data_IF_037286076863
#
_entry.id   IF_037286076863
#
_cell.length_a   1.000
_cell.length_b   1.000
_cell.length_c   1.000
_cell.angle_alpha   90.00
_cell.angle_beta   90.00
_cell.angle_gamma   90.00
#
_symmetry.space_group_name_H-M   'P 1'
#
loop_
_entity.id
_entity.type
_entity.pdbx_description
1 polymer ?
#
# COMPACT_ATOMS: atom_id res chain seq x y z
N UNK A 1 -16.64 -12.12 -52.39
CA UNK A 1 -14.83 -12.34 -52.34
C UNK A 1 -14.34 -11.37 -51.17
N UNK A 2 -14.81 -10.07 -51.56
CA UNK A 2 -14.26 -9.16 -51.44
C UNK A 2 -14.96 -8.71 -50.18
N UNK A 3 -16.05 -8.97 -49.56
CA UNK A 3 -16.82 -8.86 -48.35
C UNK A 3 -16.15 -9.47 -46.98
N UNK A 4 -15.74 -10.31 -47.10
CA UNK A 4 -14.99 -11.74 -46.45
C UNK A 4 -13.89 -10.85 -45.76
N UNK A 5 -13.27 -10.00 -46.78
CA UNK A 5 -11.28 -9.34 -46.27
C UNK A 5 -12.06 -8.12 -45.77
N UNK A 6 -13.08 -7.35 -45.74
CA UNK A 6 -13.02 -6.15 -45.54
C UNK A 6 -13.32 -6.31 -43.78
N UNK A 7 -14.73 -7.51 -43.79
CA UNK A 7 -15.13 -7.77 -42.42
C UNK A 7 -13.86 -8.51 -41.32
N UNK A 8 -12.89 -9.12 -42.24
CA UNK A 8 -11.54 -9.74 -41.73
C UNK A 8 -10.82 -8.70 -40.90
N UNK A 9 -10.70 -7.18 -42.04
CA UNK A 9 -9.82 -6.12 -41.48
C UNK A 9 -10.27 -5.45 -40.57
N UNK A 10 -11.76 -5.16 -40.17
CA UNK A 10 -12.29 -4.48 -38.96
C UNK A 10 -11.65 -5.76 -37.79
N UNK A 11 -12.64 -6.61 -37.84
CA UNK A 11 -11.81 -7.45 -36.72
C UNK A 11 -10.98 -7.78 -36.16
N UNK A 12 -9.60 -7.08 -36.62
CA UNK A 12 -8.02 -7.18 -36.64
C UNK A 12 -7.80 -5.69 -35.82
N UNK A 13 -8.82 -4.68 -36.39
CA UNK A 13 -8.27 -3.32 -35.63
C UNK A 13 -8.80 -3.23 -34.04
N UNK A 14 -10.14 -3.90 -33.86
CA UNK A 14 -10.56 -3.78 -32.86
C UNK A 14 -9.85 -5.14 -31.56
N UNK A 15 -9.06 -5.44 -31.77
CA UNK A 15 -8.29 -6.49 -30.77
C UNK A 15 -7.22 -5.92 -30.35
N UNK A 16 -6.90 -4.39 -30.80
CA UNK A 16 -5.77 -3.49 -30.32
C UNK A 16 -6.28 -2.92 -28.88
N UNK A 17 -6.17 -3.56 -27.76
CA UNK A 17 -6.35 -3.04 -26.92
C UNK A 17 -6.28 -1.91 -26.55
N UNK A 18 -7.64 -1.24 -26.43
CA UNK A 18 -7.10 -0.13 -25.81
C UNK A 18 -6.72 0.48 -24.44
N UNK A 19 -5.51 0.69 -24.70
CA UNK A 19 -4.72 1.35 -23.47
C UNK A 19 -5.05 3.10 -23.35
N UNK A 20 -5.55 3.28 -22.02
CA UNK A 20 -5.83 4.59 -22.05
C UNK A 20 -4.70 5.54 -22.21
N UNK A 21 -4.68 6.56 -23.47
CA UNK A 21 -3.56 7.25 -23.29
C UNK A 21 -3.71 8.32 -22.87
N UNK A 22 -2.67 8.24 -21.87
CA UNK A 22 -2.54 9.29 -20.81
C UNK A 22 -2.24 10.91 -21.13
N UNK A 23 -3.35 11.65 -20.45
CA UNK A 23 -3.93 12.90 -20.89
C UNK A 23 -2.58 13.32 -20.09
N UNK A 24 -1.49 15.10 -20.88
CA UNK A 24 -1.26 15.31 -19.94
C UNK A 24 -2.01 16.05 -19.02
N UNK A 25 -1.05 16.85 -17.83
CA UNK A 25 -1.54 17.08 -16.20
C UNK A 25 -2.54 18.52 -16.45
N UNK A 26 -2.17 19.37 -17.60
CA UNK A 26 -3.19 20.53 -17.89
C UNK A 26 -4.57 20.64 -18.52
N UNK A 27 -4.50 19.27 -19.48
CA UNK A 27 -5.55 18.44 -19.92
C UNK A 27 -6.55 18.17 -19.28
N UNK A 28 -6.43 17.22 -17.54
CA UNK A 28 -6.85 16.86 -16.89
C UNK A 28 -7.25 18.17 -16.32
N UNK A 29 -6.36 18.86 -15.92
CA UNK A 29 -6.83 20.16 -14.99
C UNK A 29 -8.31 20.89 -15.40
N UNK A 30 -8.26 21.12 -16.77
CA UNK A 30 -9.20 21.57 -17.74
C UNK A 30 -10.51 20.60 -17.87
N UNK A 31 -10.29 19.49 -17.55
CA UNK A 31 -11.27 18.29 -17.34
C UNK A 31 -12.00 18.17 -15.92
N UNK A 32 -11.10 19.33 -14.96
CA UNK A 32 -11.61 19.10 -13.56
C UNK A 32 -11.13 17.92 -12.84
N UNK A 33 -10.08 17.41 -13.57
CA UNK A 33 -9.21 16.61 -12.58
C UNK A 33 -8.00 16.99 -12.09
N UNK A 34 -7.32 16.63 -10.95
CA UNK A 34 -6.20 16.92 -10.04
C UNK A 34 -5.21 15.65 -10.38
N UNK A 35 -5.59 14.66 -11.36
CA UNK A 35 -4.16 14.18 -11.82
C UNK A 35 -3.73 13.18 -10.22
N UNK A 36 -4.38 12.98 -8.93
CA UNK A 36 -4.16 12.75 -7.84
C UNK A 36 -4.80 11.69 -7.55
N UNK A 37 -6.15 11.37 -8.40
CA UNK A 37 -6.80 10.02 -7.96
C UNK A 37 -6.18 8.39 -8.42
N UNK A 38 -6.39 7.63 -7.86
CA UNK A 38 -6.12 6.09 -8.18
C UNK A 38 -7.10 5.94 -9.16
N UNK A 39 -6.64 4.92 -10.05
CA UNK A 39 -7.31 4.55 -11.28
C UNK A 39 -8.50 3.54 -9.97
N UNK A 40 -8.33 2.92 -9.58
CA UNK A 40 -9.23 2.07 -8.41
C UNK A 40 -10.47 2.95 -8.16
N UNK A 41 -10.49 4.16 -7.93
CA UNK A 41 -11.40 5.31 -7.52
C UNK A 41 -12.29 5.45 -8.81
N UNK A 42 -11.48 5.66 -9.84
CA UNK A 42 -11.96 6.04 -11.14
C UNK A 42 -13.13 4.45 -11.32
N UNK A 43 -12.39 3.56 -11.20
CA UNK A 43 -13.18 2.21 -11.73
C UNK A 43 -14.49 1.69 -10.29
N UNK A 44 -14.49 2.64 -8.78
CA UNK A 44 -15.44 2.29 -8.05
C UNK A 44 -16.49 3.52 -8.87
N UNK A 45 -16.26 5.02 -9.32
CA UNK A 45 -16.87 5.51 -9.87
C UNK A 45 -17.88 5.11 -10.99
N UNK A 46 -17.51 3.99 -11.33
CA UNK A 46 -18.32 3.45 -12.43
C UNK A 46 -19.23 2.29 -12.10
N UNK A 47 -19.14 2.83 -10.87
CA UNK A 47 -20.33 1.48 -10.21
C UNK A 47 -21.55 2.16 -9.82
N UNK A 48 -21.26 3.44 -9.76
CA UNK A 48 -22.62 4.55 -8.96
C UNK A 48 -22.48 5.71 -10.14
N UNK A 49 -21.86 5.96 -10.71
CA UNK A 49 -21.90 6.80 -11.92
C UNK A 49 -22.40 6.09 -13.15
N UNK A 50 -23.90 6.51 -14.00
CA UNK A 50 -24.05 6.91 -14.58
C UNK A 50 -23.15 7.13 -16.25
N UNK A 51 -22.51 7.58 -15.60
CA UNK A 51 -21.40 8.83 -16.92
C UNK A 51 -20.99 8.12 -17.07
N UNK A 52 -20.40 7.32 -18.61
CA UNK A 52 -19.43 6.85 -19.20
C UNK A 52 -18.22 7.56 -19.71
N UNK A 53 -18.62 8.84 -20.39
CA UNK A 53 -17.67 9.77 -20.56
C UNK A 53 -16.89 10.31 -19.35
N UNK A 54 -17.75 10.38 -17.92
CA UNK A 54 -17.02 10.97 -16.89
C UNK A 54 -15.94 9.85 -16.60
N UNK A 55 -16.43 9.05 -16.41
CA UNK A 55 -15.79 7.44 -16.13
C UNK A 55 -14.11 7.23 -16.72
N UNK A 56 -14.33 7.64 -18.31
CA UNK A 56 -13.35 7.43 -18.87
C UNK A 56 -12.05 8.43 -19.09
N UNK A 57 -12.90 9.75 -18.74
CA UNK A 57 -12.30 11.48 -18.12
C UNK A 57 -11.05 11.04 -17.47
N UNK A 58 -11.70 10.32 -15.90
CA UNK A 58 -11.58 9.51 -14.81
C UNK A 58 -9.72 8.67 -14.99
N UNK A 59 -9.96 7.78 -16.04
CA UNK A 59 -9.66 6.71 -16.52
C UNK A 59 -8.11 7.45 -17.08
N UNK A 60 -8.02 8.34 -17.96
CA UNK A 60 -6.85 8.92 -18.40
C UNK A 60 -6.66 9.94 -17.94
N UNK A 61 -6.96 10.63 -16.81
CA UNK A 61 -6.42 11.23 -15.85
C UNK A 61 -5.82 10.32 -14.45
N UNK A 62 -6.31 9.53 -14.04
CA UNK A 62 -5.58 8.85 -12.90
C UNK A 62 -4.04 8.35 -12.86
N UNK A 63 -3.71 8.27 -12.14
CA UNK A 63 -2.18 7.44 -11.57
C UNK A 63 -2.82 5.79 -11.37
N UNK A 64 -2.13 4.88 -11.76
CA UNK A 64 -2.54 3.33 -11.47
C UNK A 64 -2.14 3.72 -10.33
N UNK A 65 -2.83 2.31 -9.81
CA UNK A 65 -2.29 1.73 -8.46
C UNK A 65 -1.57 1.07 -8.15
N UNK A 66 -0.37 2.02 -8.08
CA UNK A 66 1.09 1.24 -7.46
C UNK A 66 0.34 0.72 -6.13
N UNK A 67 0.44 -0.60 -6.02
CA UNK A 67 0.91 -1.02 -5.07
C UNK A 67 1.78 -0.93 -4.44
N UNK A 68 2.89 -0.58 -5.06
CA UNK A 68 4.33 0.19 -4.43
C UNK A 68 4.98 0.99 -3.89
N UNK A 69 3.62 1.74 -3.66
CA UNK A 69 4.08 3.12 -2.32
C UNK A 69 4.25 2.60 -1.11
N UNK A 70 3.17 2.06 -0.70
CA UNK A 70 3.28 1.57 0.44
C UNK A 70 4.06 -0.15 0.62
N UNK A 71 3.58 -1.02 -0.27
CA UNK A 71 3.14 -2.18 -0.29
C UNK A 71 4.84 -2.82 -0.09
N UNK A 72 5.53 -1.70 -0.87
CA UNK A 72 6.75 -2.19 -1.45
C UNK A 72 8.05 -2.01 -0.56
N UNK A 73 7.40 -1.15 0.58
CA UNK A 73 8.50 -1.14 1.68
C UNK A 73 8.64 -2.43 2.62
N UNK A 74 9.47 -3.36 2.39
CA UNK A 74 9.55 -3.92 3.19
C UNK A 74 11.05 -3.74 4.58
N UNK A 75 11.03 -4.16 5.22
CA UNK A 75 12.00 -3.90 6.09
C UNK A 75 12.39 -5.86 6.53
N UNK A 76 13.70 -5.54 6.83
CA UNK A 76 14.31 -6.60 6.99
C UNK A 76 14.41 -7.25 9.05
N UNK A 77 13.93 -6.07 9.45
CA UNK A 77 13.48 -6.35 11.52
C UNK A 77 12.71 -5.19 11.47
N UNK A 78 12.38 -5.54 12.47
CA UNK A 78 12.10 -4.23 13.99
C UNK A 78 12.15 -4.18 15.00
N UNK A 79 12.26 -3.21 15.30
CA UNK A 79 12.58 -2.82 17.09
C UNK A 79 11.27 -2.34 17.86
N UNK A 80 10.85 -3.24 18.53
CA UNK A 80 9.89 -2.31 19.50
C UNK A 80 10.06 -2.27 20.96
N UNK A 81 10.53 -0.62 20.93
CA UNK A 81 10.79 -0.03 21.60
C UNK A 81 9.33 0.12 22.76
N UNK A 82 9.59 0.07 23.90
CA UNK A 82 8.68 0.24 25.08
C UNK A 82 9.58 1.03 26.46
N UNK A 83 8.94 1.87 27.27
CA UNK A 83 9.09 1.85 28.53
C UNK A 83 8.54 0.51 29.20
N UNK A 84 9.37 0.21 30.21
CA UNK A 84 8.81 -0.98 30.93
C UNK A 84 7.94 -0.37 32.29
N UNK A 85 8.14 0.64 32.75
CA UNK A 85 7.05 1.40 33.71
C UNK A 85 5.80 1.84 33.28
N UNK A 86 5.80 2.17 31.65
CA UNK A 86 4.66 2.41 31.21
C UNK A 86 3.39 1.29 30.52
N UNK A 87 3.93 0.08 30.32
CA UNK A 87 3.51 -0.64 29.63
C UNK A 87 2.08 -1.66 30.05
N UNK A 88 1.88 -1.04 31.70
CA UNK A 88 0.41 -1.15 32.30
C UNK A 88 -0.31 -0.17 31.78
N UNK A 89 0.03 0.87 31.14
CA UNK A 89 -0.92 1.43 30.01
C UNK A 89 -1.43 0.71 28.61
N UNK A 90 -0.74 0.15 28.23
CA UNK A 90 -0.91 -0.72 26.75
C UNK A 90 -0.62 -1.70 26.85
N UNK A 91 -2.34 -2.35 27.26
CA UNK A 91 -2.57 -3.77 27.73
C UNK A 91 -2.18 -4.55 26.22
N UNK A 92 -2.77 -4.27 25.29
CA UNK A 92 -2.76 -4.45 24.03
C UNK A 92 -1.28 -5.27 23.33
N UNK A 93 -0.24 -4.07 23.81
CA UNK A 93 1.21 -4.39 23.69
C UNK A 93 1.55 -5.06 24.25
N UNK A 94 1.21 -4.99 26.03
CA UNK A 94 1.86 -6.23 26.12
C UNK A 94 1.20 -7.48 26.02
N UNK A 95 0.19 -7.57 25.88
CA UNK A 95 -0.68 -8.91 25.07
C UNK A 95 0.56 -9.81 24.26
N UNK A 96 0.61 -8.56 23.00
CA UNK A 96 1.45 -8.87 21.92
C UNK A 96 3.07 -9.23 22.37
N UNK A 97 3.50 -8.53 23.26
CA UNK A 97 4.86 -8.87 23.40
C UNK A 97 5.08 -10.37 24.13
N UNK A 98 3.66 -10.89 25.25
CA UNK A 98 3.86 -12.19 25.69
C UNK A 98 3.16 -13.25 25.06
N UNK A 99 2.21 -13.11 24.00
CA UNK A 99 1.44 -14.23 24.06
C UNK A 99 2.29 -14.52 22.44
N UNK A 100 2.51 -13.37 21.41
CA UNK A 100 3.10 -13.42 19.79
C UNK A 100 3.98 -13.18 19.22
N UNK A 101 4.72 -12.45 20.16
CA UNK A 101 6.00 -12.20 19.83
C UNK A 101 7.16 -13.08 19.56
N UNK A 102 6.79 -14.28 20.04
CA UNK A 102 7.75 -15.13 19.28
C UNK A 102 7.21 -15.73 17.94
N UNK A 103 6.18 -15.58 17.46
CA UNK A 103 5.62 -15.91 16.13
C UNK A 103 7.00 -14.97 15.55
N UNK A 104 7.09 -13.74 15.36
CA UNK A 104 7.60 -12.44 14.58
C UNK A 104 9.71 -12.68 15.10
N UNK A 105 10.40 -13.82 14.83
CA UNK A 105 11.66 -13.74 15.04
C UNK A 105 12.50 -12.45 14.48
N UNK A 106 12.41 -11.45 13.25
CA UNK A 106 13.22 -10.63 12.68
C UNK A 106 12.49 -9.25 14.08
N UNK A 107 11.67 -9.71 14.79
CA UNK A 107 11.18 -8.45 15.42
C UNK A 107 12.08 -8.42 16.95
N UNK A 108 12.37 -7.51 17.47
CA UNK A 108 13.24 -7.64 18.80
C UNK A 108 12.53 -6.40 19.98
N UNK A 109 11.98 -6.79 21.13
CA UNK A 109 11.84 -5.90 22.12
C UNK A 109 13.13 -5.27 22.81
N UNK A 110 13.00 -3.88 23.04
CA UNK A 110 13.74 -2.95 23.49
C UNK A 110 13.09 -1.90 24.66
N UNK A 111 13.78 -1.98 26.22
CA UNK A 111 13.31 -1.31 27.13
C UNK A 111 14.27 -0.04 27.01
N UNK A 112 13.41 1.15 26.48
CA UNK A 112 14.00 2.50 26.80
C UNK A 112 13.01 3.26 28.06
N UNK A 113 13.82 3.86 28.75
CA UNK A 113 13.47 5.31 29.75
C UNK A 113 12.01 5.96 29.43
N UNK A 114 11.22 5.86 29.66
CA UNK A 114 10.24 6.99 29.03
C UNK A 114 9.93 6.77 27.81
N UNK A 115 10.23 5.85 27.12
CA UNK A 115 10.06 5.54 25.45
C UNK A 115 8.15 5.39 25.74
N UNK A 116 6.95 5.93 24.55
CA UNK A 116 6.50 5.18 24.56
C UNK A 116 6.18 4.16 23.41
N UNK A 117 5.66 3.21 23.56
CA UNK A 117 4.95 2.39 22.08
C UNK A 117 5.08 2.37 21.18
N UNK A 118 6.34 1.95 20.21
CA UNK A 118 7.05 2.36 18.89
C UNK A 118 8.08 1.07 18.21
N UNK A 119 7.24 0.76 16.80
CA UNK A 119 8.29 0.24 16.50
C UNK A 119 9.16 1.11 15.51
N UNK A 120 10.90 0.85 15.35
CA UNK A 120 11.51 1.12 14.95
C UNK A 120 11.95 0.14 13.57
N UNK A 121 11.52 0.12 12.70
CA UNK A 121 11.73 -0.50 10.97
C UNK A 121 13.82 -0.81 10.61
N UNK A 122 13.95 -1.30 10.35
CA UNK A 122 15.30 -1.58 9.90
C UNK A 122 14.95 -1.99 8.77
N UNK A 123 16.24 -1.68 8.29
CA UNK A 123 16.94 -1.88 6.62
C UNK A 123 17.54 -3.03 6.49
N UNK A 124 18.01 -3.76 5.11
CA UNK A 124 18.75 -4.77 5.31
C UNK A 124 20.40 -4.72 5.86
N UNK A 125 20.65 -3.77 6.52
CA UNK A 125 22.13 -3.56 7.20
C UNK A 125 21.49 -3.50 8.47
N UNK A 126 20.68 -3.66 9.02
CA UNK A 126 19.96 -3.29 10.29
C UNK A 126 20.23 -1.95 11.06
N UNK A 127 19.95 -0.93 9.80
CA UNK A 127 19.98 0.57 10.29
C UNK A 127 18.57 0.78 10.45
N UNK A 128 18.30 1.85 11.31
CA UNK A 128 17.00 2.84 11.51
C UNK A 128 16.50 3.77 10.20
N UNK A 129 15.63 3.02 9.74
CA UNK A 129 14.85 3.40 8.13
C UNK A 129 13.63 4.16 9.13
N UNK A 130 12.59 3.66 9.49
CA UNK A 130 11.29 4.38 10.20
C UNK A 130 10.90 4.18 11.25
N UNK A 131 10.65 5.05 11.71
CA UNK A 131 9.62 4.50 13.13
C UNK A 131 8.19 4.94 13.29
N UNK A 132 7.32 3.98 13.79
CA UNK A 132 5.69 4.15 13.76
C UNK A 132 5.56 4.12 15.55
N UNK A 133 4.48 4.85 15.30
CA UNK A 133 3.93 5.12 17.25
C UNK A 133 2.65 4.19 17.31
N UNK A 134 2.48 3.16 17.87
CA UNK A 134 1.83 2.52 17.81
C UNK A 134 1.00 1.95 19.65
N UNK A 135 1.19 3.75 20.25
CA UNK A 135 0.27 3.50 21.59
C UNK A 135 -1.41 3.09 21.53
N UNK A 136 -1.95 3.23 20.32
CA UNK A 136 -3.65 3.06 20.19
C UNK A 136 -3.48 1.54 19.28
N UNK A 137 -2.99 0.87 19.02
CA UNK A 137 -2.94 -0.14 18.61
C UNK A 137 -3.04 -1.29 19.25
N UNK A 138 -4.35 -1.88 18.45
CA UNK A 138 -4.67 -3.12 19.04
C UNK A 138 -3.51 -4.33 18.61
N UNK A 139 -3.82 -5.67 19.17
CA UNK A 139 -2.63 -6.42 19.07
C UNK A 139 -3.24 -7.36 17.73
N UNK A 140 -3.84 -7.75 16.92
CA UNK A 140 -4.45 -7.83 15.76
C UNK A 140 -3.64 -6.74 14.23
N UNK A 141 -3.75 -5.53 14.83
CA UNK A 141 -3.02 -4.57 13.79
C UNK A 141 -1.47 -4.45 14.25
N UNK A 142 -0.84 -5.31 14.94
CA UNK A 142 0.58 -5.53 15.36
C UNK A 142 0.87 -6.25 14.27
N UNK A 143 0.18 -7.04 14.62
CA UNK A 143 0.69 -8.58 14.20
C UNK A 143 0.40 -8.48 12.41
N UNK A 144 -0.65 -7.92 12.30
CA UNK A 144 -0.80 -8.38 10.63
C UNK A 144 -0.02 -6.86 10.05
N UNK A 145 0.23 -6.02 10.27
CA UNK A 145 1.30 -4.91 10.16
C UNK A 145 2.24 -5.41 9.81
N UNK A 146 3.17 -6.25 11.22
CA UNK A 146 4.53 -6.38 10.89
C UNK A 146 4.20 -8.19 10.07
N UNK A 147 3.81 -8.84 10.14
CA UNK A 147 3.53 -10.01 8.65
C UNK A 147 3.38 -9.31 7.31
N UNK A 148 2.73 -8.55 7.42
CA UNK A 148 2.93 -7.62 5.73
C UNK A 148 4.25 -6.70 5.69
N UNK A 149 4.85 -6.27 6.33
CA UNK A 149 6.21 -5.36 6.75
C UNK A 149 7.61 -5.87 7.04
N UNK A 150 7.53 -6.94 7.34
CA UNK A 150 8.62 -7.18 8.00
C UNK A 150 8.97 -8.76 7.36
N UNK A 151 10.21 -9.02 6.52
CA UNK A 151 9.73 -10.26 5.99
C UNK A 151 11.82 -10.73 6.16
N UNK A 152 12.23 -11.85 6.12
CA UNK A 152 13.25 -11.61 5.88
C UNK A 152 14.31 -11.14 5.08
N UNK A 153 15.41 -10.39 4.99
CA UNK A 153 16.07 -9.75 3.78
C UNK A 153 16.61 -11.38 3.02
N UNK A 154 16.57 -11.33 1.96
CA UNK A 154 16.75 -12.70 0.77
C UNK A 154 17.88 -13.01 0.96
N UNK A 155 19.21 -12.39 2.07
CA UNK A 155 20.40 -13.13 1.86
C UNK A 155 20.87 -13.94 2.78
N UNK A 156 20.42 -15.28 1.85
CA UNK A 156 20.82 -16.62 2.99
C UNK A 156 21.00 -17.58 2.01
#
# INVERSE_FOLDING_TARGET
>A
MGVIQVALLCFVVGVLGAKAEQLSTKECENLGFTGLALCSDCRTLAEYVKDQELVSECLSCCTEDSDDAMSKVVYSGAVLEVCMRKLVFYPEVVGFIEEEKDQFPFVKVQYAFNSPPKLIMLDDHGEQKETIRIDNWKREHIMQFLKEKVKPSSDI
#
